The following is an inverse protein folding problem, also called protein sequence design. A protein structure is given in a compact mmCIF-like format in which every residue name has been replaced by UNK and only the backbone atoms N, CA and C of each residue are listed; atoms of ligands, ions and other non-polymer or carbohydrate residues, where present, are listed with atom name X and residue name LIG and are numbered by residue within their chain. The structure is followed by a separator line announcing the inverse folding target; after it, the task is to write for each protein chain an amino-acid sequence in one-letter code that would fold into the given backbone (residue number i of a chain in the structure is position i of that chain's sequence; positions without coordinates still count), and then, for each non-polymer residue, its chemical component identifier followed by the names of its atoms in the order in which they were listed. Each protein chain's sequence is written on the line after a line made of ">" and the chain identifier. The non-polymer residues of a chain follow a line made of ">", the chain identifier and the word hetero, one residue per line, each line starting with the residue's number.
data_IF_573459997681
#
_entry.id   IF_573459997681
#
_cell.length_a   1.000
_cell.length_b   1.000
_cell.length_c   1.000
_cell.angle_alpha   90.00
_cell.angle_beta   90.00
_cell.angle_gamma   90.00
#
_symmetry.space_group_name_H-M   'P 1'
#
loop_
_entity.id
_entity.type
_entity.pdbx_description
1 polymer ?
#
# COMPACT_ATOMS: atom_id res chain seq x y z
N UNK A 1 -4.32 -3.98 15.76
CA UNK A 1 -4.89 -2.67 14.50
C UNK A 1 -6.14 -2.76 13.67
N UNK A 2 -6.98 -2.12 14.51
CA UNK A 2 -8.07 -2.02 13.55
C UNK A 2 -8.48 -0.99 12.92
N UNK A 3 -8.60 -1.29 11.08
CA UNK A 3 -9.09 -0.96 10.47
C UNK A 3 -10.97 -0.74 10.63
N UNK A 4 -11.39 0.47 11.12
CA UNK A 4 -12.29 1.12 11.06
C UNK A 4 -12.89 1.70 9.55
N UNK A 5 -13.48 0.62 9.22
CA UNK A 5 -13.01 0.93 7.57
C UNK A 5 -15.16 1.07 7.51
N UNK A 6 -15.41 2.59 7.12
CA UNK A 6 -17.06 3.05 6.35
C UNK A 6 -16.87 2.69 5.08
N UNK A 7 -17.67 1.93 4.52
CA UNK A 7 -18.36 1.59 3.35
C UNK A 7 -18.87 2.78 2.85
N UNK A 8 -17.70 3.46 1.89
CA UNK A 8 -18.13 5.18 1.76
C UNK A 8 -18.64 5.13 0.14
N UNK A 9 -18.31 3.91 -0.30
CA UNK A 9 -18.61 3.90 -1.58
C UNK A 9 -18.99 2.74 -2.19
N UNK A 10 -19.74 2.27 -3.08
CA UNK A 10 -20.64 1.08 -3.84
C UNK A 10 -19.19 0.24 -4.95
N UNK A 11 -18.76 -0.83 -4.84
CA UNK A 11 -17.64 -1.49 -6.08
C UNK A 11 -18.21 -0.78 -7.16
N UNK A 12 -17.24 -0.40 -8.04
CA UNK A 12 -17.12 0.62 -9.53
C UNK A 12 -16.37 -1.02 -10.30
N UNK A 13 -17.74 -0.93 -11.14
CA UNK A 13 -16.97 -1.83 -12.56
C UNK A 13 -16.47 -0.95 -13.75
N UNK A 14 -16.82 0.05 -14.02
CA UNK A 14 -16.15 0.71 -15.02
C UNK A 14 -16.52 2.36 -15.08
N UNK A 15 -15.95 2.77 -15.35
CA UNK A 15 -15.85 4.37 -15.49
C UNK A 15 -14.50 5.31 -14.91
N UNK A 16 -15.13 6.49 -14.26
CA UNK A 16 -14.01 7.38 -13.58
C UNK A 16 -14.72 7.91 -12.05
N UNK A 17 -13.34 7.71 -11.07
CA UNK A 17 -14.05 8.25 -10.01
C UNK A 17 -12.91 8.92 -9.78
N UNK A 18 -13.25 10.14 -8.17
CA UNK A 18 -12.58 11.42 -8.31
C UNK A 18 -12.46 11.06 -6.76
N UNK A 19 -11.43 11.28 -6.32
CA UNK A 19 -11.52 11.10 -4.76
C UNK A 19 -10.53 12.42 -4.22
N UNK A 20 -11.36 12.99 -2.97
CA UNK A 20 -10.62 14.26 -2.76
C UNK A 20 -10.25 14.17 -0.90
N UNK A 21 -9.14 13.74 -1.16
CA UNK A 21 -8.41 13.43 0.19
C UNK A 21 -7.88 14.97 0.95
N UNK A 22 -8.58 15.49 2.36
CA UNK A 22 -8.06 16.50 3.03
C UNK A 22 -7.18 16.13 4.23
N UNK A 23 -6.11 16.30 4.18
CA UNK A 23 -5.47 16.39 5.24
C UNK A 23 -5.18 17.44 5.95
N UNK A 24 -5.32 17.39 7.20
CA UNK A 24 -5.75 18.18 8.42
C UNK A 24 -4.05 18.64 9.66
N UNK A 25 -4.77 17.65 10.19
CA UNK A 25 -3.35 17.55 11.25
C UNK A 25 -2.33 16.11 11.12
N UNK A 26 -2.39 15.65 9.30
CA UNK A 26 -1.46 14.63 9.89
C UNK A 26 -0.23 14.88 9.40
N UNK A 27 1.09 14.39 9.85
CA UNK A 27 2.61 15.02 9.30
C UNK A 27 3.16 13.39 9.66
N UNK A 28 3.93 13.03 8.32
CA UNK A 28 4.61 11.38 9.10
C UNK A 28 3.80 10.68 7.69
N UNK A 29 4.01 9.00 8.11
CA UNK A 29 3.85 8.59 7.01
C UNK A 29 2.46 7.71 6.52
N UNK A 30 1.75 8.15 5.87
CA UNK A 30 0.47 7.61 5.55
C UNK A 30 0.32 6.19 4.64
N UNK A 31 -0.58 5.60 4.19
CA UNK A 31 -0.35 4.45 2.78
C UNK A 31 -2.22 4.84 2.40
N UNK A 32 -2.19 4.12 1.63
CA UNK A 32 -3.75 4.04 0.74
C UNK A 32 -3.53 2.38 -0.15
N UNK A 33 -4.73 2.24 0.04
CA UNK A 33 -5.07 0.82 -0.38
C UNK A 33 -6.33 0.34 -1.00
N UNK A 34 -6.20 -0.82 -1.73
CA UNK A 34 -7.34 -0.68 -2.87
C UNK A 34 -8.30 -1.38 -1.11
N UNK A 35 -9.80 -0.80 -1.41
CA UNK A 35 -10.91 -1.52 -0.95
C UNK A 35 -12.36 -2.17 -1.29
N UNK A 36 -11.63 -3.43 -2.47
CA UNK A 36 -12.38 -4.27 -2.52
C UNK A 36 -12.20 -5.50 -2.54
N UNK A 37 -12.78 -6.14 -1.78
CA UNK A 37 -11.74 -7.31 -1.45
C UNK A 37 -10.69 -7.97 -1.20
N UNK A 38 -10.04 -8.97 -1.31
CA UNK A 38 -8.24 -8.71 -1.01
C UNK A 38 -7.52 -8.26 -2.38
N UNK A 39 -7.83 -7.27 -3.30
CA UNK A 39 -7.29 -6.62 -4.02
C UNK A 39 -6.05 -5.17 -3.31
N UNK A 40 -6.35 -4.80 -2.37
CA UNK A 40 -4.89 -4.64 -1.55
C UNK A 40 -3.87 -5.66 -1.43
N UNK A 41 -3.55 -6.53 -1.43
CA UNK A 41 -2.38 -7.76 -1.89
C UNK A 41 -1.31 -7.18 -2.53
N UNK A 42 -2.07 -6.17 -4.23
CA UNK A 42 -1.60 -6.00 -5.26
C UNK A 42 -1.42 -4.16 -5.52
N UNK A 43 -2.21 -3.69 -5.02
CA UNK A 43 -2.84 -2.27 -5.29
C UNK A 43 -2.95 -1.76 -4.15
N UNK A 44 -1.98 -0.90 -3.53
CA UNK A 44 -1.26 -0.15 -2.33
C UNK A 44 -0.06 0.76 -2.42
N UNK A 45 0.36 1.37 -1.51
CA UNK A 45 1.20 2.81 -1.73
C UNK A 45 1.50 3.40 -0.58
N UNK A 46 2.69 4.07 -0.32
CA UNK A 46 2.71 5.06 0.76
C UNK A 46 2.25 6.42 0.44
N UNK A 47 1.80 7.17 1.22
CA UNK A 47 1.40 8.89 1.12
C UNK A 47 2.49 9.41 2.38
N UNK A 48 3.28 10.05 1.82
CA UNK A 48 4.43 10.89 2.72
C UNK A 48 3.65 12.25 2.82
N UNK A 49 3.83 12.99 3.75
CA UNK A 49 2.82 13.80 4.54
C UNK A 49 4.06 14.70 5.10
N UNK A 50 4.86 16.21 4.41
CA UNK A 50 6.26 16.43 5.15
C UNK A 50 5.32 17.77 5.96
N UNK A 51 6.62 18.73 7.00
CA UNK A 51 6.38 19.24 7.60
C UNK A 51 5.91 19.92 6.63
N UNK A 52 4.91 20.94 7.45
CA UNK A 52 4.17 22.15 6.64
C UNK A 52 5.27 23.12 6.22
N UNK A 53 5.07 24.05 5.54
CA UNK A 53 6.00 24.89 4.90
C UNK A 53 6.12 26.35 6.20
N UNK A 54 6.97 26.34 6.07
CA UNK A 54 7.82 27.02 7.52
C UNK A 54 7.90 26.44 9.04
N UNK A 55 7.65 24.95 8.97
CA UNK A 55 8.01 24.24 9.83
C UNK A 55 8.96 23.79 10.02
N UNK A 56 9.65 22.81 10.61
CA UNK A 56 10.66 21.63 10.68
C UNK A 56 10.15 20.56 11.27
N UNK A 57 10.92 19.46 10.94
CA UNK A 57 10.90 18.03 11.75
C UNK A 57 11.25 18.29 13.24
N UNK A 58 10.63 17.74 13.95
CA UNK A 58 11.00 17.38 15.71
C UNK A 58 12.43 17.05 16.09
N UNK A 59 13.20 16.44 15.01
CA UNK A 59 14.49 16.18 14.66
C UNK A 59 15.21 16.80 14.09
N UNK A 60 16.59 16.30 13.35
CA UNK A 60 17.44 16.75 12.73
C UNK A 60 17.04 16.03 11.42
N UNK A 61 16.92 16.71 10.19
CA UNK A 61 16.29 16.54 8.68
C UNK A 61 17.61 15.49 8.59
N UNK A 62 16.77 14.21 8.07
CA UNK A 62 17.18 13.35 7.14
C UNK A 62 18.31 13.45 6.07
N UNK A 63 19.56 12.87 5.85
CA UNK A 63 20.01 12.75 4.52
C UNK A 63 19.08 12.18 3.80
N UNK A 64 18.61 11.31 3.40
CA UNK A 64 17.93 10.75 2.76
C UNK A 64 16.25 9.61 3.49
N UNK A 65 15.16 9.99 2.94
CA UNK A 65 13.89 9.21 3.34
C UNK A 65 13.39 8.71 2.43
N UNK A 66 13.71 6.86 2.41
CA UNK A 66 12.81 5.73 1.63
C UNK A 66 11.91 5.12 2.18
N UNK A 67 10.85 4.48 1.76
CA UNK A 67 9.27 4.36 2.05
C UNK A 67 9.92 2.87 1.93
N UNK A 68 9.29 1.84 2.77
CA UNK A 68 9.40 0.77 3.09
C UNK A 68 8.33 -0.26 3.18
N UNK A 69 7.80 -0.62 2.11
CA UNK A 69 6.33 -1.06 2.29
C UNK A 69 6.71 -2.80 2.50
N UNK A 70 6.00 -3.82 2.92
CA UNK A 70 6.23 -5.15 3.74
C UNK A 70 4.83 -5.14 3.07
N UNK A 71 5.03 -6.68 2.31
CA UNK A 71 3.24 -7.17 2.15
C UNK A 71 3.85 -8.82 1.58
N UNK A 72 2.39 -9.57 1.64
CA UNK A 72 2.78 -10.71 1.02
C UNK A 72 2.84 -11.01 -0.47
N UNK A 73 3.19 -12.04 -0.98
CA UNK A 73 3.19 -11.90 -2.79
C UNK A 73 2.33 -13.95 -2.54
N UNK A 74 1.71 -13.92 -3.62
CA UNK A 74 1.17 -15.43 -3.60
C UNK A 74 1.51 -15.44 -5.08
N UNK A 75 1.83 -17.03 -5.97
CA UNK A 75 1.85 -17.07 -7.24
C UNK A 75 0.96 -17.48 -7.86
N UNK A 76 -0.39 -17.99 -6.94
CA UNK A 76 -1.57 -17.61 -7.51
C UNK A 76 -2.37 -16.52 -7.72
N UNK A 77 -3.67 -16.04 -8.59
CA UNK A 77 -4.33 -15.41 -8.68
C UNK A 77 -4.95 -14.66 -7.02
N UNK A 78 -4.86 -13.84 -6.52
CA UNK A 78 -4.81 -13.35 -5.07
C UNK A 78 -6.47 -13.25 -5.36
N UNK A 79 -7.21 -13.00 -5.86
CA UNK A 79 -8.88 -13.71 -6.09
C UNK A 79 -9.45 -15.18 -5.97
N UNK A 80 -8.42 -15.95 -6.92
CA UNK A 80 -8.56 -16.87 -6.53
C UNK A 80 -8.38 -17.72 -5.13
N UNK A 81 -7.43 -16.87 -4.34
CA UNK A 81 -7.41 -17.61 -2.94
C UNK A 81 -8.26 -17.26 -2.03
N UNK A 82 -8.22 -15.51 -2.62
CA UNK A 82 -9.85 -15.21 -1.96
C UNK A 82 -11.34 -16.00 -2.38
N UNK A 83 -11.37 -16.63 -3.35
CA UNK A 83 -13.12 -17.06 -3.53
C UNK A 83 -12.84 -18.22 -2.72
N UNK A 84 -11.69 -18.95 -2.83
CA UNK A 84 -11.41 -20.63 -2.30
C UNK A 84 -11.85 -20.86 -0.42
N UNK A 85 -11.07 -20.10 -0.17
CA UNK A 85 -10.91 -19.49 1.55
C UNK A 85 -12.63 -18.99 1.53
N UNK A 86 -13.46 -18.46 0.88
CA UNK A 86 -14.54 -17.98 0.94
C UNK A 86 -15.62 -19.24 0.92
N UNK A 87 -15.19 -20.07 -0.15
CA UNK A 87 -16.23 -21.10 -0.62
C UNK A 87 -15.99 -22.61 0.43
N UNK A 88 -15.07 -22.74 0.57
CA UNK A 88 -14.54 -23.23 1.83
C UNK A 88 -14.86 -23.50 3.43
N UNK A 89 -14.93 -21.87 4.19
CA UNK A 89 -14.68 -21.78 5.07
C UNK A 89 -13.76 -22.08 5.51
N UNK A 90 -13.01 -22.66 5.60
CA UNK A 90 -11.46 -22.76 6.01
C UNK A 90 -10.24 -21.84 6.19
N UNK A 91 -8.92 -21.60 6.26
CA UNK A 91 -8.25 -20.68 6.31
C UNK A 91 -7.56 -20.57 4.78
N UNK A 92 -7.66 -19.47 4.45
CA UNK A 92 -6.94 -18.58 3.29
C UNK A 92 -5.76 -19.81 3.17
N UNK A 93 -4.92 -19.94 1.17
CA UNK A 93 -4.05 -20.39 1.39
C UNK A 93 -2.55 -19.25 1.80
N UNK A 94 -1.83 -20.10 2.26
CA UNK A 94 -0.58 -18.84 2.99
C UNK A 94 0.58 -18.62 1.65
N UNK A 95 0.53 -17.31 2.09
CA UNK A 95 1.53 -16.35 0.67
C UNK A 95 2.80 -17.36 0.76
N UNK A 96 3.32 -17.43 -0.89
CA UNK A 96 4.75 -17.91 -1.48
C UNK A 96 5.75 -17.24 -0.99
N UNK A 97 5.78 -15.88 -0.95
CA UNK A 97 6.84 -14.80 -0.45
C UNK A 97 6.01 -13.96 0.41
N UNK A 98 7.31 -13.41 1.49
CA UNK A 98 6.92 -11.78 1.84
C UNK A 98 7.86 -10.65 0.65
N UNK A 99 7.09 -9.91 0.43
CA UNK A 99 8.11 -9.15 -0.10
C UNK A 99 8.25 -7.56 0.74
N UNK A 100 9.35 -7.09 0.48
CA UNK A 100 10.06 -5.66 0.96
C UNK A 100 9.97 -4.57 -0.78
N UNK A 101 8.91 -4.03 -0.94
CA UNK A 101 8.91 -3.01 -1.49
C UNK A 101 8.43 -3.68 -3.34
N UNK A 102 7.57 -5.02 -2.89
CA UNK A 102 7.40 -5.66 -3.84
C UNK A 102 8.38 -7.02 -4.44
N UNK A 103 9.80 -6.72 -3.73
CA UNK A 103 10.42 -7.76 -3.85
C UNK A 103 10.65 -8.60 -3.10
N UNK A 104 10.69 -9.95 -3.00
CA UNK A 104 10.79 -11.16 -2.38
C UNK A 104 12.22 -11.64 -2.30
N UNK A 105 13.27 -11.05 -2.44
CA UNK A 105 14.81 -10.84 -2.22
C UNK A 105 15.24 -12.26 -2.39
N UNK A 106 16.66 -11.91 -1.91
CA UNK A 106 17.56 -12.64 -2.58
C UNK A 106 17.70 -14.48 -2.34
N UNK A 107 16.44 -14.90 -1.06
CA UNK A 107 16.55 -16.19 -0.58
C UNK A 107 15.33 -16.66 -1.83
N UNK A 108 14.74 -15.73 -1.99
CA UNK A 108 13.56 -16.42 -3.15
C UNK A 108 13.85 -16.56 -3.63
N UNK A 109 13.47 -17.91 -4.41
CA UNK A 109 13.79 -18.57 -6.56
C UNK A 109 13.83 -17.14 -7.27
N UNK A 110 14.66 -17.21 -8.31
CA UNK A 110 13.94 -16.10 -9.32
C UNK A 110 13.89 -14.37 -8.89
N UNK A 111 14.36 -14.51 -7.77
CA UNK A 111 13.92 -13.36 -6.89
C UNK A 111 15.65 -12.32 -6.20
N UNK A 112 16.69 -12.73 -6.97
CA UNK A 112 17.69 -11.84 -7.05
C UNK A 112 18.07 -10.73 -7.39
N UNK A 113 17.60 -9.95 -8.26
CA UNK A 113 17.51 -8.94 -8.98
C UNK A 113 16.82 -7.54 -8.27
N UNK A 114 17.68 -7.13 -7.86
CA UNK A 114 17.44 -5.50 -7.35
C UNK A 114 16.61 -4.78 -8.33
N UNK A 115 15.30 -4.33 -8.15
CA UNK A 115 14.79 -3.23 -8.90
C UNK A 115 14.11 -2.60 -7.29
N UNK A 116 14.98 -1.61 -7.26
CA UNK A 116 14.18 -0.25 -5.81
C UNK A 116 13.54 -0.05 -7.09
N UNK A 117 12.05 -0.02 -6.93
CA UNK A 117 10.64 0.98 -7.50
C UNK A 117 10.50 2.12 -6.75
N UNK A 118 11.14 2.59 -6.32
CA UNK A 118 10.31 3.96 -5.79
C UNK A 118 9.57 5.09 -6.59
N UNK A 119 8.47 4.88 -6.32
CA UNK A 119 7.12 5.91 -6.49
C UNK A 119 6.85 7.03 -6.22
N UNK A 120 7.76 8.09 -6.01
CA UNK A 120 7.39 9.65 -5.50
C UNK A 120 6.39 10.52 -6.33
N UNK A 121 5.40 10.34 -5.64
CA UNK A 121 4.20 11.47 -5.82
C UNK A 121 4.25 12.45 -4.81
N UNK A 122 4.51 13.45 -6.24
CA UNK A 122 4.65 14.83 -5.79
C UNK A 122 3.30 15.61 -5.86
N UNK A 123 2.59 15.54 -4.78
CA UNK A 123 1.40 16.29 -4.73
C UNK A 123 1.98 17.57 -4.50
N UNK A 124 1.71 18.89 -5.55
CA UNK A 124 1.71 20.36 -5.24
C UNK A 124 0.85 20.67 -4.62
N UNK A 125 0.49 20.74 -3.29
CA UNK A 125 -0.11 21.86 -2.34
C UNK A 125 -0.44 23.21 -2.96
N UNK A 126 -1.76 23.42 -4.00
CA UNK A 126 -1.85 24.72 -4.26
C UNK A 126 -2.53 25.02 -3.49
N UNK A 127 -1.89 26.19 -2.65
CA UNK A 127 -2.76 27.17 -1.94
C UNK A 127 -3.49 28.02 -2.61
#
# INVERSE_FOLDING_TARGET
>A
MLSTEAIITSKFTEGKFSQKVIFSAEEGTLWWHAHSDWSRATVHGAIIIFPKNGSTYLFQKPHAEVPIVLADWWKKDVMEVFDEFVASGGDPDVSDAFTINGQPGDLCPCSKQVLIFTFRFHFPLRY
#
